data_IF_678492428616
#
_entry.id   IF_678492428616
#
_cell.length_a   1.000
_cell.length_b   1.000
_cell.length_c   1.000
_cell.angle_alpha   90.00
_cell.angle_beta   90.00
_cell.angle_gamma   90.00
#
_symmetry.space_group_name_H-M   'P 1'
#
loop_
_entity.id
_entity.type
_entity.pdbx_description
1 polymer ?
#
# COMPACT_ATOMS: atom_id res chain seq x y z
N UNK A 1 42.38 -69.40 18.06
CA UNK A 1 41.06 -69.12 17.99
C UNK A 1 40.75 -67.92 18.15
N UNK A 2 41.11 -66.81 17.46
CA UNK A 2 40.52 -65.41 18.09
C UNK A 2 38.98 -65.19 18.02
N UNK A 3 38.44 -64.87 18.91
CA UNK A 3 36.74 -64.86 18.63
C UNK A 3 36.21 -63.73 18.60
N UNK A 4 35.61 -64.26 16.97
CA UNK A 4 35.11 -62.89 16.49
C UNK A 4 33.98 -62.45 17.25
N UNK A 5 34.47 -61.18 17.97
CA UNK A 5 33.38 -59.94 18.50
C UNK A 5 31.92 -60.13 17.38
N UNK A 6 31.24 -60.43 17.54
CA UNK A 6 29.84 -60.04 16.77
C UNK A 6 29.63 -58.65 16.92
N UNK A 7 30.18 -57.63 16.02
CA UNK A 7 29.62 -56.75 15.91
C UNK A 7 27.81 -56.41 15.93
N UNK A 8 27.44 -55.68 17.04
CA UNK A 8 26.10 -55.15 16.93
C UNK A 8 25.46 -54.45 15.70
N UNK A 9 24.56 -54.85 15.17
CA UNK A 9 24.53 -54.47 14.06
C UNK A 9 23.43 -52.70 14.39
N UNK A 10 22.97 -53.03 15.38
CA UNK A 10 22.39 -51.64 15.99
C UNK A 10 23.41 -50.36 15.99
N UNK A 11 23.63 -50.83 17.15
CA UNK A 11 25.27 -49.87 17.15
C UNK A 11 26.01 -49.68 15.89
N UNK A 12 26.28 -50.64 14.82
CA UNK A 12 27.26 -50.07 13.81
C UNK A 12 26.40 -49.78 12.63
N UNK A 13 24.87 -49.68 12.89
CA UNK A 13 23.95 -48.81 12.00
C UNK A 13 23.70 -47.27 12.65
N UNK A 14 23.48 -47.12 13.99
CA UNK A 14 23.35 -46.07 14.17
C UNK A 14 24.84 -44.72 14.20
N UNK A 15 26.06 -45.84 14.24
CA UNK A 15 26.99 -45.03 13.91
C UNK A 15 27.21 -44.29 12.58
N UNK A 16 26.77 -45.44 11.49
CA UNK A 16 26.64 -44.70 10.31
C UNK A 16 25.41 -44.20 10.16
N UNK A 17 24.42 -44.00 10.63
CA UNK A 17 23.47 -42.84 10.48
C UNK A 17 23.72 -41.61 11.21
N UNK A 18 24.64 -41.41 11.74
CA UNK A 18 25.14 -40.37 12.37
C UNK A 18 26.13 -39.64 11.28
N UNK A 19 26.93 -40.56 10.78
CA UNK A 19 28.36 -40.20 10.00
C UNK A 19 27.19 -40.08 8.86
N UNK A 20 26.08 -40.45 8.02
CA UNK A 20 25.45 -40.05 6.67
C UNK A 20 24.85 -38.31 7.29
N UNK A 21 24.20 -38.51 8.24
CA UNK A 21 23.65 -36.97 8.86
C UNK A 21 24.59 -35.86 9.15
N UNK A 22 25.62 -36.31 9.24
CA UNK A 22 26.86 -35.23 9.57
C UNK A 22 27.50 -34.93 8.04
N UNK A 23 28.04 -36.10 7.52
CA UNK A 23 28.07 -35.99 5.98
C UNK A 23 27.22 -34.65 5.32
N UNK A 24 25.66 -35.19 5.49
CA UNK A 24 24.68 -34.12 4.57
C UNK A 24 24.73 -33.09 5.53
N UNK A 25 24.59 -32.73 6.69
CA UNK A 25 24.88 -31.19 7.54
C UNK A 25 26.10 -30.47 6.73
N UNK A 26 27.26 -31.46 6.96
CA UNK A 26 28.74 -30.94 5.87
C UNK A 26 27.83 -30.18 4.79
N UNK A 27 27.98 -31.10 4.31
CA UNK A 27 27.51 -30.77 2.49
C UNK A 27 27.33 -29.30 2.62
N UNK A 28 25.24 -29.59 3.32
CA UNK A 28 25.00 -27.99 3.36
C UNK A 28 25.97 -26.93 3.45
N UNK A 29 26.26 -26.94 4.39
CA UNK A 29 27.40 -26.22 5.19
C UNK A 29 28.63 -25.48 4.25
N UNK A 30 29.29 -26.59 3.82
CA UNK A 30 29.87 -26.11 2.68
C UNK A 30 30.09 -25.32 1.27
N UNK A 31 28.33 -26.04 1.25
CA UNK A 31 27.48 -25.86 -0.24
C UNK A 31 27.46 -23.87 0.14
N UNK A 32 27.36 -23.96 1.13
CA UNK A 32 26.41 -21.95 1.56
C UNK A 32 27.82 -21.10 1.78
N UNK A 33 28.70 -21.92 2.23
CA UNK A 33 30.01 -21.28 2.35
C UNK A 33 30.86 -21.15 1.25
N UNK A 34 30.69 -21.88 0.33
CA UNK A 34 31.61 -22.02 -0.89
C UNK A 34 30.13 -21.36 -1.68
N UNK A 35 29.16 -20.81 -2.01
CA UNK A 35 28.87 -19.83 -2.77
C UNK A 35 28.62 -18.77 -2.37
N UNK A 36 28.76 -18.63 -1.11
CA UNK A 36 29.23 -17.01 -0.22
C UNK A 36 30.30 -16.72 -0.22
N UNK A 37 31.63 -17.41 -0.63
CA UNK A 37 32.72 -17.10 -0.64
C UNK A 37 33.14 -16.87 -2.20
N UNK A 38 32.40 -17.21 -3.38
CA UNK A 38 32.53 -16.71 -4.37
C UNK A 38 33.15 -15.47 -4.87
N UNK A 39 33.77 -14.80 -4.66
CA UNK A 39 34.21 -13.38 -5.16
C UNK A 39 32.96 -13.00 -6.38
N UNK A 40 32.13 -11.87 -6.52
CA UNK A 40 31.22 -11.28 -7.28
C UNK A 40 32.16 -10.90 -8.43
N UNK A 41 31.96 -11.04 -9.35
CA UNK A 41 32.86 -10.23 -10.90
C UNK A 41 32.40 -8.54 -10.39
N UNK A 42 33.58 -7.69 -10.43
CA UNK A 42 33.74 -6.13 -10.32
C UNK A 42 32.75 -6.29 -10.73
N UNK A 43 32.02 -4.67 -10.33
CA UNK A 43 31.09 -3.83 -10.80
C UNK A 43 31.51 -3.19 -12.14
N UNK A 44 30.64 -3.40 -13.31
CA UNK A 44 31.43 -2.78 -14.10
C UNK A 44 30.93 -1.20 -14.03
N UNK A 45 32.34 -0.54 -14.68
CA UNK A 45 32.57 1.15 -14.46
C UNK A 45 31.49 1.69 -14.91
N UNK A 46 30.63 1.01 -15.78
CA UNK A 46 29.55 1.95 -16.52
C UNK A 46 28.27 2.20 -15.47
N UNK A 47 28.22 2.01 -14.48
CA UNK A 47 27.25 1.45 -12.72
C UNK A 47 27.90 2.76 -12.04
N UNK A 48 29.09 3.61 -11.61
CA UNK A 48 29.86 3.67 -10.87
C UNK A 48 29.12 4.90 -10.68
N UNK A 49 28.15 5.70 -11.60
CA UNK A 49 28.09 7.01 -11.78
C UNK A 49 26.25 6.73 -11.28
N UNK A 50 25.87 5.81 -11.15
CA UNK A 50 24.32 5.90 -10.81
C UNK A 50 24.07 6.37 -9.20
N UNK A 51 22.74 6.26 -9.17
CA UNK A 51 22.53 7.69 -7.67
C UNK A 51 21.59 6.55 -6.65
N UNK A 52 22.38 6.87 -5.39
CA UNK A 52 21.09 6.43 -4.55
C UNK A 52 19.54 6.64 -4.51
N UNK A 53 18.73 5.93 -4.25
CA UNK A 53 17.61 6.32 -4.12
C UNK A 53 16.94 7.14 -3.36
N UNK A 54 17.61 7.26 -2.60
CA UNK A 54 17.04 8.11 -1.43
C UNK A 54 17.80 9.44 -0.98
N UNK A 55 18.88 9.57 -1.87
CA UNK A 55 19.38 10.80 -2.43
C UNK A 55 19.62 11.86 -3.86
N UNK A 56 18.05 12.51 -2.87
CA UNK A 56 17.66 13.52 -3.93
C UNK A 56 18.08 13.23 -5.65
N UNK A 57 18.10 12.26 -6.16
CA UNK A 57 18.75 11.72 -7.28
C UNK A 57 17.80 12.95 -8.56
N UNK A 58 19.12 13.37 -9.05
CA UNK A 58 18.73 14.42 -10.14
C UNK A 58 19.83 13.95 -11.53
N UNK A 59 19.24 13.93 -12.64
CA UNK A 59 19.94 14.78 -14.28
C UNK A 59 20.09 15.74 -14.33
N UNK A 60 20.35 16.35 -15.81
CA UNK A 60 20.09 18.04 -16.46
C UNK A 60 18.68 17.88 -16.84
N UNK A 61 18.03 16.90 -16.93
CA UNK A 61 16.24 16.71 -17.58
C UNK A 61 15.23 16.61 -16.31
N UNK A 62 15.82 15.79 -15.60
CA UNK A 62 14.88 14.61 -14.49
C UNK A 62 15.54 15.14 -13.18
N UNK A 63 14.51 14.96 -12.01
CA UNK A 63 14.70 14.72 -10.64
C UNK A 63 13.27 14.28 -10.12
N UNK A 64 14.08 13.36 -9.11
CA UNK A 64 13.21 12.53 -8.11
C UNK A 64 12.97 12.87 -6.66
N UNK A 65 12.09 13.76 -6.49
CA UNK A 65 11.61 14.46 -5.08
C UNK A 65 10.91 13.60 -4.07
N UNK A 66 11.75 13.42 -3.31
CA UNK A 66 10.58 12.89 -2.01
C UNK A 66 9.51 13.69 -1.52
N UNK A 67 8.50 13.24 -1.63
CA UNK A 67 7.01 13.69 -1.42
C UNK A 67 6.50 13.38 -0.10
N UNK A 68 6.76 12.39 0.12
CA UNK A 68 6.15 11.44 1.95
C UNK A 68 6.99 10.51 2.53
N UNK A 69 6.84 10.49 3.37
CA UNK A 69 7.68 9.06 4.20
C UNK A 69 8.84 9.70 4.71
N UNK A 70 8.87 9.32 6.06
CA UNK A 70 10.68 8.77 6.62
C UNK A 70 11.19 7.49 6.99
N UNK A 71 12.33 7.65 6.63
CA UNK A 71 12.57 5.87 6.91
C UNK A 71 12.38 5.73 8.09
N UNK A 72 12.41 6.73 9.35
CA UNK A 72 12.02 6.10 10.69
C UNK A 72 10.68 5.29 11.17
N UNK A 73 9.85 6.49 10.10
CA UNK A 73 8.09 5.99 10.81
C UNK A 73 7.77 4.66 9.86
N UNK A 74 7.18 3.98 10.46
CA UNK A 74 6.28 2.72 10.01
C UNK A 74 4.93 2.79 9.73
N UNK A 75 5.21 3.11 8.24
CA UNK A 75 3.61 3.47 7.48
C UNK A 75 3.50 2.34 6.24
N UNK A 76 1.55 2.40 6.48
CA UNK A 76 1.81 1.51 5.12
C UNK A 76 1.22 2.14 3.99
N UNK A 77 1.88 2.85 2.83
CA UNK A 77 0.86 3.77 2.13
C UNK A 77 0.18 2.54 0.98
N UNK A 78 -1.20 3.18 0.48
CA UNK A 78 -2.02 2.07 -0.51
C UNK A 78 -1.68 2.78 -1.53
N UNK A 79 -2.22 2.06 -2.75
CA UNK A 79 -2.11 2.56 -3.89
C UNK A 79 -3.01 4.28 -4.26
N UNK A 80 -2.13 5.19 -5.28
CA UNK A 80 -2.22 6.28 -5.22
C UNK A 80 -3.80 6.25 -5.85
N UNK A 81 -4.44 7.31 -5.58
CA UNK A 81 -5.44 7.25 -6.44
C UNK A 81 -6.20 8.97 -6.93
N UNK A 82 -6.44 8.64 -8.27
CA UNK A 82 -6.44 10.19 -8.83
C UNK A 82 -7.73 10.44 -9.18
N UNK A 83 -8.16 11.99 -9.09
CA UNK A 83 -9.02 12.41 -9.93
C UNK A 83 -9.32 12.84 -11.61
N UNK A 84 -10.08 12.06 -11.95
CA UNK A 84 -9.79 12.35 -13.66
C UNK A 84 -10.59 13.58 -13.79
N UNK A 85 -11.22 14.08 -13.26
CA UNK A 85 -11.84 15.97 -13.52
C UNK A 85 -10.17 17.00 -13.35
N UNK A 86 -10.05 16.88 -11.88
CA UNK A 86 -9.31 17.62 -11.57
C UNK A 86 -7.70 17.43 -11.97
N UNK A 87 -7.27 16.11 -12.14
CA UNK A 87 -6.24 15.45 -12.05
C UNK A 87 -5.69 15.36 -10.88
N UNK A 88 -6.03 15.95 -9.77
CA UNK A 88 -5.69 15.95 -8.27
C UNK A 88 -5.44 14.24 -7.83
N UNK A 89 -4.23 14.11 -7.00
CA UNK A 89 -3.98 12.72 -6.78
C UNK A 89 -4.17 12.64 -5.07
N UNK A 90 -4.95 11.54 -4.36
CA UNK A 90 -5.13 11.67 -3.28
C UNK A 90 -4.40 10.07 -2.78
N UNK A 91 -3.08 10.23 -1.98
CA UNK A 91 -2.18 9.54 -1.35
C UNK A 91 -3.06 8.82 0.40
N UNK A 92 -3.03 8.24 0.78
CA UNK A 92 -3.53 7.37 1.84
C UNK A 92 -2.35 6.25 2.22
N UNK A 93 -1.90 6.67 3.66
CA UNK A 93 -0.55 6.10 4.42
C UNK A 93 -1.47 5.70 6.00
N UNK A 94 -1.38 4.36 6.11
CA UNK A 94 -1.67 4.17 7.49
C UNK A 94 -0.24 4.28 8.46
N UNK A 95 -0.60 5.14 9.11
CA UNK A 95 0.59 5.11 10.06
C UNK A 95 0.52 4.23 11.26
N UNK A 96 1.03 3.54 11.79
CA UNK A 96 1.34 2.64 12.83
C UNK A 96 1.81 3.78 14.11
N UNK A 97 1.29 3.98 15.23
CA UNK A 97 1.97 4.62 16.31
C UNK A 97 1.67 3.35 17.29
N UNK A 98 3.41 3.19 17.94
CA UNK A 98 3.45 2.25 18.69
C UNK A 98 2.72 2.05 20.52
N UNK A 99 2.03 2.95 20.41
CA UNK A 99 0.91 2.99 21.76
C UNK A 99 -0.20 3.76 21.58
N UNK A 100 -0.89 3.83 20.64
CA UNK A 100 -1.67 4.26 20.02
C UNK A 100 -2.96 3.95 18.97
N UNK A 101 -4.05 3.95 18.85
CA UNK A 101 -4.63 3.81 17.45
C UNK A 101 -3.74 4.79 16.44
N UNK A 102 -3.52 3.52 14.91
CA UNK A 102 -3.43 3.62 14.02
C UNK A 102 -3.82 5.48 13.35
N UNK A 103 -2.98 6.14 12.15
CA UNK A 103 -3.56 7.19 12.31
C UNK A 103 -3.31 7.00 10.74
N UNK A 104 -4.90 7.18 10.18
CA UNK A 104 -5.05 7.06 8.91
C UNK A 104 -4.93 8.91 8.36
N UNK A 105 -3.40 9.03 7.50
CA UNK A 105 -2.95 10.03 6.99
C UNK A 105 -3.12 10.43 5.15
N UNK A 106 -3.95 11.25 5.06
CA UNK A 106 -4.21 11.47 3.59
C UNK A 106 -3.51 12.72 2.96
N UNK A 107 -2.77 12.79 1.73
CA UNK A 107 -2.03 13.93 1.25
C UNK A 107 -3.22 14.17 -0.16
N UNK A 108 -3.11 15.71 -0.46
CA UNK A 108 -3.67 16.16 -1.50
C UNK A 108 -2.22 16.31 -2.71
N UNK A 109 -2.42 16.01 -3.98
CA UNK A 109 -1.21 16.51 -4.44
C UNK A 109 -2.05 16.93 -5.71
N UNK A 110 -1.49 18.05 -6.28
CA UNK A 110 -2.09 19.16 -7.35
C UNK A 110 -1.38 18.01 -8.58
N UNK A 111 -2.12 18.57 -10.36
CA UNK A 111 -1.94 17.82 -11.30
C UNK A 111 -0.43 18.02 -11.84
N UNK A 112 0.23 19.11 -10.87
CA UNK A 112 2.11 19.12 -10.70
C UNK A 112 2.92 18.49 -10.38
N UNK A 113 2.18 17.73 -9.36
CA UNK A 113 2.86 16.59 -8.23
C UNK A 113 3.06 17.57 -7.17
N UNK A 114 2.49 18.86 -7.24
CA UNK A 114 3.10 19.54 -5.61
C UNK A 114 1.79 19.50 -4.83
N UNK A 115 2.41 18.88 -3.21
CA UNK A 115 1.79 18.70 -2.04
C UNK A 115 1.27 19.53 -1.60
N UNK A 116 -0.20 20.00 -1.84
CA UNK A 116 -0.91 21.04 -1.14
C UNK A 116 -0.92 20.87 -0.03
N UNK A 117 -1.45 19.64 1.17
CA UNK A 117 -2.04 19.25 2.35
C UNK A 117 -2.06 18.19 2.11
N UNK A 118 -2.19 17.75 3.68
CA UNK A 118 -2.46 16.46 4.67
C UNK A 118 -3.42 16.68 5.53
N UNK A 119 -4.32 15.55 5.82
CA UNK A 119 -5.59 15.55 6.97
C UNK A 119 -5.04 14.33 7.53
N UNK A 120 -4.92 14.16 8.85
CA UNK A 120 -4.65 13.21 9.90
C UNK A 120 -6.31 12.55 10.25
N UNK A 121 -6.53 11.63 10.55
CA UNK A 121 -7.77 10.97 11.16
C UNK A 121 -7.74 10.16 11.81
N UNK A 122 -7.60 10.16 13.47
CA UNK A 122 -6.99 9.40 14.39
C UNK A 122 -8.37 8.38 14.93
N UNK A 123 -8.78 7.59 13.84
CA UNK A 123 -9.74 6.64 13.88
C UNK A 123 -9.11 5.38 12.89
N UNK A 124 -10.09 3.93 12.61
CA UNK A 124 -10.02 2.89 12.15
C UNK A 124 -11.21 2.70 11.04
N UNK A 125 -12.19 3.20 11.96
CA UNK A 125 -13.55 2.36 10.94
C UNK A 125 -13.53 4.00 9.59
N UNK A 126 -12.97 4.10 8.87
CA UNK A 126 -12.67 5.04 8.05
C UNK A 126 -12.75 4.29 6.65
N UNK A 127 -13.67 4.47 5.95
CA UNK A 127 -14.00 4.16 4.00
C UNK A 127 -13.36 5.19 3.18
N UNK A 128 -13.01 5.26 2.30
CA UNK A 128 -13.06 6.01 1.32
C UNK A 128 -13.88 5.70 0.16
N UNK A 129 -14.84 6.06 -0.29
CA UNK A 129 -16.43 6.65 -0.97
C UNK A 129 -15.87 7.55 -2.10
N UNK A 130 -14.76 7.69 -2.99
CA UNK A 130 -15.45 8.90 -3.78
C UNK A 130 -14.39 9.84 -3.26
N UNK A 131 -14.40 10.95 -3.14
CA UNK A 131 -13.32 12.14 -2.73
C UNK A 131 -14.17 12.21 -1.12
N UNK A 132 -14.65 11.30 -0.71
CA UNK A 132 -15.38 11.58 0.79
C UNK A 132 -14.75 10.68 1.83
N UNK A 133 -14.22 10.68 2.78
CA UNK A 133 -13.47 10.21 4.10
C UNK A 133 -14.73 10.01 5.06
N UNK A 134 -15.49 9.01 5.00
CA UNK A 134 -16.14 8.56 5.79
C UNK A 134 -16.07 7.59 7.13
N UNK A 135 -16.53 8.36 7.67
CA UNK A 135 -16.46 7.26 9.30
C UNK A 135 -17.81 7.39 9.78
N UNK A 136 -18.46 6.53 10.53
CA UNK A 136 -19.83 6.09 11.11
C UNK A 136 -20.36 7.46 11.76
N UNK A 137 -19.82 8.02 12.06
CA UNK A 137 -20.20 9.50 12.95
C UNK A 137 -20.07 10.79 12.13
N UNK A 138 -19.00 10.76 11.43
CA UNK A 138 -18.90 12.05 10.45
C UNK A 138 -18.42 11.73 9.15
N UNK A 139 -18.24 12.87 8.33
CA UNK A 139 -17.42 12.51 6.86
C UNK A 139 -16.66 13.72 6.76
N UNK A 140 -15.69 14.14 5.98
CA UNK A 140 -14.41 15.19 5.28
C UNK A 140 -15.23 15.36 3.56
N UNK A 141 -15.10 16.50 3.47
CA UNK A 141 -15.30 16.44 2.12
C UNK A 141 -13.74 17.35 1.76
N UNK A 142 -12.75 17.08 2.57
CA UNK A 142 -11.22 17.37 2.42
C UNK A 142 -11.00 17.60 1.06
N UNK A 143 -10.96 16.22 0.45
CA UNK A 143 -10.13 16.21 -0.63
C UNK A 143 -10.83 17.16 -2.12
N UNK A 144 -12.05 17.26 -1.56
CA UNK A 144 -13.64 18.75 -2.28
C UNK A 144 -12.63 20.24 -2.35
N UNK A 145 -12.80 20.41 -0.56
CA UNK A 145 -12.95 21.74 -0.48
C UNK A 145 -11.82 22.33 -0.12
N UNK A 146 -11.01 21.16 0.26
CA UNK A 146 -9.71 21.53 1.27
C UNK A 146 -10.10 21.73 3.03
N UNK A 147 -11.18 21.53 3.37
CA UNK A 147 -11.78 22.15 4.50
C UNK A 147 -11.21 20.45 5.31
N UNK A 148 -10.28 20.65 6.18
CA UNK A 148 -10.10 19.69 7.69
C UNK A 148 -11.44 19.90 8.68
N UNK A 149 -12.27 20.18 8.68
CA UNK A 149 -13.26 20.41 9.54
C UNK A 149 -14.14 19.15 9.26
N UNK A 150 -14.61 18.36 10.35
CA UNK A 150 -15.57 17.27 10.25
C UNK A 150 -17.19 17.38 10.27
N UNK A 151 -17.49 16.66 9.24
CA UNK A 151 -18.83 17.36 8.40
C UNK A 151 -19.61 16.24 9.73
N UNK A 152 -21.09 16.30 10.05
CA UNK A 152 -22.09 15.75 10.47
C UNK A 152 -23.06 15.13 9.66
N UNK A 153 -23.38 14.24 9.38
CA UNK A 153 -24.83 13.67 8.26
C UNK A 153 -25.85 14.29 8.95
N UNK A 154 -26.70 14.53 7.97
CA UNK A 154 -28.00 15.10 8.57
C UNK A 154 -29.06 14.37 8.80
N UNK A 155 -29.47 13.98 10.32
CA UNK A 155 -30.49 13.10 10.57
C UNK A 155 -31.80 13.15 9.72
N UNK A 156 -32.40 11.86 9.44
CA UNK A 156 -33.56 11.71 9.10
C UNK A 156 -34.14 10.99 9.96
N UNK A 157 -34.01 10.40 10.82
CA UNK A 157 -34.67 9.82 12.06
C UNK A 157 -33.94 9.47 13.04
N UNK A 158 -33.34 10.01 13.44
CA UNK A 158 -32.45 9.97 15.18
C UNK A 158 -32.97 9.56 16.12
N UNK A 159 -34.54 10.30 16.26
CA UNK A 159 -35.60 9.26 17.21
C UNK A 159 -35.79 7.98 17.30
N UNK A 160 -35.55 7.28 16.25
CA UNK A 160 -35.78 6.00 15.87
C UNK A 160 -37.51 5.66 15.67
N UNK A 161 -38.46 6.65 15.52
CA UNK A 161 -39.59 6.23 15.90
C UNK A 161 -40.48 5.86 14.12
N UNK A 162 -39.65 5.89 13.41
CA UNK A 162 -40.10 5.29 12.21
C UNK A 162 -40.52 4.01 12.12
N UNK A 163 -41.69 3.19 11.86
CA UNK A 163 -41.92 1.79 11.85
C UNK A 163 -41.69 1.54 10.36
N UNK A 164 -41.81 0.00 10.28
CA UNK A 164 -41.41 -0.76 9.49
C UNK A 164 -41.53 -0.45 8.02
N UNK A 165 -42.84 0.02 7.75
CA UNK A 165 -43.22 0.58 6.59
C UNK A 165 -42.94 1.76 6.14
N UNK A 166 -43.12 2.66 7.17
CA UNK A 166 -42.52 4.07 6.77
C UNK A 166 -41.01 3.95 6.85
N UNK A 167 -40.18 3.47 7.44
CA UNK A 167 -38.80 2.78 7.38
C UNK A 167 -38.03 2.68 6.03
N UNK A 168 -38.99 1.78 5.70
CA UNK A 168 -39.58 1.25 3.90
C UNK A 168 -39.15 2.25 2.91
N UNK A 169 -40.32 2.64 3.18
CA UNK A 169 -40.40 3.98 2.01
C UNK A 169 -40.11 4.90 1.80
N UNK A 170 -39.11 5.50 3.37
CA UNK A 170 -38.19 6.51 3.27
C UNK A 170 -36.96 6.21 2.75
N UNK A 171 -36.36 4.78 2.85
CA UNK A 171 -34.90 3.68 2.61
C UNK A 171 -35.28 4.32 0.97
N UNK A 172 -36.26 3.64 0.43
CA UNK A 172 -36.70 3.68 -1.23
C UNK A 172 -36.37 5.19 -1.59
N UNK A 173 -37.04 6.18 -1.03
CA UNK A 173 -37.04 7.66 -1.41
C UNK A 173 -35.66 8.50 -1.44
N UNK A 174 -34.68 8.44 -0.52
CA UNK A 174 -33.93 8.44 -0.49
C UNK A 174 -32.93 7.70 -1.39
N UNK A 175 -32.66 6.42 -0.94
CA UNK A 175 -32.02 5.83 -2.52
C UNK A 175 -32.38 6.12 -3.90
N UNK A 176 -33.56 6.49 -4.83
CA UNK A 176 -33.55 6.61 -5.52
C UNK A 176 -32.88 8.01 -5.82
N UNK A 177 -33.02 9.22 -5.12
CA UNK A 177 -32.24 9.99 -5.15
C UNK A 177 -30.46 10.52 -4.60
N UNK A 178 -30.25 9.39 -4.37
CA UNK A 178 -29.00 9.27 -3.33
C UNK A 178 -28.03 9.01 -4.94
N UNK A 179 -26.43 9.79 -4.53
CA UNK A 179 -25.75 8.99 -5.86
C UNK A 179 -24.70 8.29 -5.44
N UNK A 180 -24.70 8.29 -3.90
CA UNK A 180 -23.84 7.59 -3.40
C UNK A 180 -24.65 6.92 -2.07
N UNK A 181 -24.55 5.61 -1.84
CA UNK A 181 -25.11 4.72 -0.11
C UNK A 181 -24.20 4.49 0.38
N UNK A 182 -24.05 3.89 1.53
CA UNK A 182 -22.84 3.22 2.34
C UNK A 182 -23.84 2.82 3.66
N UNK A 183 -23.66 1.58 4.21
CA UNK A 183 -24.16 0.84 5.09
C UNK A 183 -23.44 0.95 6.34
N UNK A 184 -24.03 1.19 7.79
CA UNK A 184 -23.38 0.52 8.80
C UNK A 184 -24.26 -0.13 9.65
N UNK A 185 -23.41 -1.12 9.44
CA UNK A 185 -24.07 -2.56 10.73
C UNK A 185 -23.57 -1.87 12.25
N UNK A 186 -24.69 -2.25 12.88
CA UNK A 186 -24.79 -2.09 14.53
C UNK A 186 -23.51 -2.12 15.14
N UNK A 187 -22.75 -3.04 14.46
CA UNK A 187 -21.54 -3.46 15.45
C UNK A 187 -20.30 -2.54 15.25
N UNK A 188 -20.28 -2.07 13.69
CA UNK A 188 -19.47 -0.89 13.35
C UNK A 188 -20.03 0.63 14.00
N UNK A 189 -20.98 1.02 14.18
CA UNK A 189 -21.54 2.02 15.17
C UNK A 189 -21.27 1.65 17.02
N UNK A 190 -20.39 0.31 16.72
CA UNK A 190 -19.98 0.40 18.67
C UNK A 190 -18.54 0.41 18.23
N UNK A 191 -17.98 1.60 17.74
CA UNK A 191 -16.58 2.43 17.47
C UNK A 191 -16.11 3.10 18.72
N UNK A 192 -14.64 3.19 18.89
CA UNK A 192 -13.85 3.11 20.22
C UNK A 192 -13.66 4.47 20.55
N UNK A 193 -13.68 5.38 19.58
CA UNK A 193 -13.70 7.05 19.92
C UNK A 193 -14.85 8.23 19.72
N UNK A 194 -14.84 9.30 21.16
CA UNK A 194 -15.80 10.28 21.25
C UNK A 194 -17.27 10.51 21.26
N UNK A 195 -17.94 9.00 21.70
CA UNK A 195 -19.04 8.92 22.34
C UNK A 195 -19.30 8.48 23.92
N UNK A 196 -20.45 9.06 24.36
CA UNK A 196 -20.40 8.67 25.82
C UNK A 196 -21.02 6.80 25.76
N UNK A 197 -20.97 6.42 26.93
CA UNK A 197 -20.75 4.98 26.75
C UNK A 197 -22.42 4.34 26.16
N UNK A 198 -23.31 5.21 27.58
CA UNK A 198 -24.59 5.22 27.02
C UNK A 198 -25.08 5.10 25.71
N UNK A 199 -24.77 6.29 24.98
CA UNK A 199 -25.23 6.52 23.38
C UNK A 199 -24.90 5.30 22.27
N UNK A 200 -23.43 4.70 22.63
CA UNK A 200 -22.76 3.67 21.81
C UNK A 200 -23.76 2.75 22.31
N UNK A 201 -24.40 2.57 23.59
CA UNK A 201 -24.98 0.73 24.02
C UNK A 201 -26.16 0.85 23.47
N UNK A 202 -27.07 2.10 23.27
CA UNK A 202 -28.37 2.29 22.40
C UNK A 202 -27.98 1.46 21.12
N UNK A 203 -27.59 1.43 20.62
CA UNK A 203 -27.40 1.10 18.58
C UNK A 203 -27.29 -0.04 18.71
N UNK A 204 -26.17 -0.87 19.92
CA UNK A 204 -26.07 -1.88 20.10
C UNK A 204 -27.16 -3.03 20.40
N UNK A 205 -27.65 -2.84 21.34
CA UNK A 205 -28.72 -3.50 22.29
C UNK A 205 -29.90 -3.50 22.11
N UNK A 206 -29.77 -2.07 20.40
CA UNK A 206 -31.32 -2.31 19.98
C UNK A 206 -30.88 -2.97 18.57
N UNK A 207 -29.78 -3.59 18.15
CA UNK A 207 -29.35 -3.75 16.59
C UNK A 207 -29.98 -2.77 15.94
N UNK A 208 -29.22 -1.68 16.36
CA UNK A 208 -30.00 -0.16 14.89
C UNK A 208 -28.84 -0.52 13.97
N UNK A 209 -28.96 -0.50 12.95
CA UNK A 209 -28.16 -0.37 11.36
C UNK A 209 -28.20 1.45 11.23
N UNK A 210 -27.42 1.76 10.45
CA UNK A 210 -27.01 3.60 9.93
C UNK A 210 -26.82 3.23 8.46
N UNK A 211 -27.91 3.61 7.20
CA UNK A 211 -27.41 3.88 6.14
C UNK A 211 -27.26 5.19 5.90
N UNK A 212 -26.54 6.07 5.21
CA UNK A 212 -25.68 7.27 4.86
C UNK A 212 -26.26 7.41 3.28
N UNK A 213 -26.56 8.33 2.89
CA UNK A 213 -26.94 8.67 1.42
C UNK A 213 -26.58 10.06 0.71
N UNK A 214 -25.73 10.11 -0.23
CA UNK A 214 -24.93 11.52 -0.51
C UNK A 214 -26.31 12.06 -1.63
N UNK A 215 -27.03 13.15 -1.19
CA UNK A 215 -28.04 13.62 -1.71
C UNK A 215 -27.45 15.21 -2.49
N UNK A 216 -27.33 15.74 -3.64
CA UNK A 216 -27.49 16.94 -3.70
C UNK A 216 -25.96 17.71 -2.48
N UNK A 217 -24.88 16.36 -2.87
CA UNK A 217 -23.33 17.21 -1.61
C UNK A 217 -23.82 16.80 -0.53
N UNK A 218 -25.09 16.58 0.36
CA UNK A 218 -24.87 16.41 1.56
C UNK A 218 -25.42 14.99 2.32
N UNK A 219 -24.84 14.69 2.97
CA UNK A 219 -24.73 13.06 3.34
C UNK A 219 -26.02 13.47 4.62
N UNK A 220 -27.37 12.01 4.16
CA UNK A 220 -28.15 12.03 4.84
C UNK A 220 -28.13 10.49 5.82
N UNK A 221 -28.25 10.22 7.11
CA UNK A 221 -28.20 9.72 7.91
C UNK A 221 -29.73 8.97 8.23
N UNK A 222 -29.91 7.60 7.50
CA UNK A 222 -31.17 6.89 7.90
C UNK A 222 -30.72 5.78 9.42
N UNK A 223 -31.41 5.52 10.54
CA UNK A 223 -31.05 4.25 11.17
C UNK A 223 -32.52 3.86 11.31
N UNK A 224 -32.09 2.23 11.57
CA UNK A 224 -33.19 1.51 11.80
C UNK A 224 -32.84 0.16 11.75
N UNK A 225 -33.48 -0.71 12.08
CA UNK A 225 -33.20 -2.31 12.08
C UNK A 225 -33.17 -2.99 10.53
N UNK A 226 -32.51 -4.03 10.32
CA UNK A 226 -32.49 -4.64 9.00
C UNK A 226 -32.29 -3.86 7.46
N UNK A 227 -31.41 -2.00 7.62
CA UNK A 227 -31.77 -1.79 6.83
C UNK A 227 -30.25 -2.48 5.58
N UNK A 228 -29.51 -3.26 5.76
CA UNK A 228 -28.61 -4.08 5.48
C UNK A 228 -30.03 -5.01 4.28
N UNK A 229 -30.18 -5.38 4.42
CA UNK A 229 -31.56 -6.16 3.75
C UNK A 229 -32.50 -5.88 2.66
N UNK A 230 -32.53 -3.81 2.44
CA UNK A 230 -33.03 -3.28 2.10
C UNK A 230 -32.94 -3.33 0.44
N UNK A 231 -33.65 -2.91 -0.59
CA UNK A 231 -33.35 -3.58 -1.83
C UNK A 231 -32.48 -2.46 -2.01
N UNK A 232 -31.17 -2.65 -3.48
CA UNK A 232 -30.08 -2.01 -4.15
C UNK A 232 -29.01 -2.09 -3.87
N UNK A 233 -28.82 -2.14 -2.23
CA UNK A 233 -27.51 -2.51 -1.33
C UNK A 233 -26.64 -1.48 -1.28
N UNK A 234 -25.49 -1.07 -1.35
CA UNK A 234 -24.67 0.06 -1.85
C UNK A 234 -24.47 0.99 -3.35
N UNK A 235 -24.20 2.13 -2.81
CA UNK A 235 -24.18 2.63 -4.09
C UNK A 235 -22.51 3.47 -3.59
N UNK A 236 -21.32 2.84 -3.99
CA UNK A 236 -19.91 2.80 -4.06
C UNK A 236 -19.79 3.48 -5.05
N UNK A 237 -18.95 4.56 -5.47
CA UNK A 237 -17.68 5.21 -6.64
C UNK A 237 -16.53 5.15 -5.63
N UNK A 238 -16.01 4.44 -6.20
CA UNK A 238 -14.20 5.09 -6.31
C UNK A 238 -13.54 6.59 -7.46
N UNK A 239 -12.14 6.83 -6.45
CA UNK A 239 -11.73 7.40 -7.04
C UNK A 239 -10.43 6.42 -8.09
N UNK A 240 -10.69 6.18 -9.50
CA UNK A 240 -9.60 5.76 -10.18
C UNK A 240 -9.28 6.22 -11.22
N UNK A 241 -8.57 6.54 -11.29
CA UNK A 241 -7.39 7.20 -12.81
C UNK A 241 -5.84 6.47 -12.48
N UNK A 242 -5.60 5.88 -11.92
CA UNK A 242 -3.84 5.37 -11.97
C UNK A 242 -3.68 4.10 -11.81
N UNK A 243 -2.59 3.93 -13.12
CA UNK A 243 -2.64 2.10 -12.64
C UNK A 243 -1.02 1.96 -12.26
N UNK A 244 -1.14 0.75 -11.22
CA UNK A 244 -0.20 0.08 -10.53
C UNK A 244 0.60 -0.57 -11.70
N UNK A 245 1.88 -0.23 -11.72
CA UNK A 245 2.00 -1.54 -12.38
C UNK A 245 3.75 -2.07 -11.49
N UNK A 246 3.28 -3.33 -11.20
CA UNK A 246 3.75 -4.23 -10.73
C UNK A 246 5.62 -4.39 -11.37
N UNK A 247 6.35 -4.42 -10.22
CA UNK A 247 7.78 -4.43 -10.85
C UNK A 247 8.61 -5.78 -10.57
N UNK A 248 7.56 -6.77 -10.33
CA UNK A 248 8.28 -8.24 -10.47
C UNK A 248 8.38 -8.27 -12.20
N UNK A 249 8.69 -8.11 -12.91
CA UNK A 249 8.67 -7.81 -14.29
C UNK A 249 9.93 -7.11 -14.37
N UNK A 250 10.54 -6.26 -13.73
CA UNK A 250 11.97 -5.08 -13.85
C UNK A 250 13.09 -5.85 -14.36
N UNK A 251 13.25 -7.35 -14.75
CA UNK A 251 13.98 -8.19 -15.53
C UNK A 251 13.98 -7.52 -16.83
N UNK A 252 12.51 -7.23 -17.12
CA UNK A 252 12.48 -7.23 -18.77
C UNK A 252 12.27 -5.55 -18.93
N UNK A 253 13.06 -5.22 -20.12
CA UNK A 253 13.34 -3.59 -20.68
C UNK A 253 11.59 -3.32 -20.85
N UNK A 254 10.97 -1.81 -20.23
CA UNK A 254 9.84 -1.84 -20.44
C UNK A 254 10.28 -0.43 -20.22
N UNK A 255 9.00 0.57 -20.90
CA UNK A 255 9.77 1.98 -21.27
C UNK A 255 9.45 3.40 -20.68
N UNK A 256 9.77 2.07 -18.69
CA UNK A 256 9.13 2.98 -17.63
C UNK A 256 10.41 3.53 -16.27
N UNK A 257 10.43 1.97 -16.08
CA UNK A 257 11.32 1.77 -15.36
C UNK A 257 11.80 0.31 -15.43
N UNK A 258 13.39 0.35 -15.47
CA UNK A 258 13.58 -1.61 -15.47
C UNK A 258 15.12 -2.12 -14.70
N UNK A 259 15.72 -2.84 -14.23
CA UNK A 259 17.40 -3.55 -14.01
C UNK A 259 18.13 -3.56 -15.31
N UNK A 260 18.88 -2.20 -15.03
CA UNK A 260 19.90 -2.32 -15.89
C UNK A 260 21.11 -3.64 -15.80
N UNK A 261 21.18 -3.80 -14.22
CA UNK A 261 22.23 -4.56 -13.52
C UNK A 261 21.78 -5.08 -12.34
N UNK A 262 21.95 -6.02 -11.69
CA UNK A 262 21.81 -6.23 -10.85
C UNK A 262 23.34 -6.98 -9.83
N UNK A 263 23.75 -6.51 -9.09
CA UNK A 263 25.27 -6.76 -8.04
C UNK A 263 25.05 -7.36 -7.05
N UNK A 264 25.35 -8.63 -7.03
CA UNK A 264 24.76 -9.97 -6.04
C UNK A 264 26.01 -9.86 -5.09
N UNK A 265 25.67 -9.41 -3.69
CA UNK A 265 26.18 -8.97 -2.36
C UNK A 265 26.78 -10.46 -1.62
N UNK A 266 24.98 -10.67 -0.69
CA UNK A 266 24.77 -12.14 -0.38
C UNK A 266 24.07 -12.63 -0.47
N UNK A 267 24.03 -14.07 -0.42
CA UNK A 267 22.87 -15.24 -0.59
C UNK A 267 21.91 -15.49 0.78
N UNK A 268 21.10 -14.94 0.45
CA UNK A 268 20.13 -15.69 1.57
C UNK A 268 19.60 -17.38 1.12
N UNK A 269 18.53 -17.50 2.08
CA UNK A 269 18.18 -19.33 2.17
C UNK A 269 17.64 -19.39 0.30
N UNK A 270 17.08 -18.58 -0.38
CA UNK A 270 16.71 -19.51 -2.16
C UNK A 270 16.81 -17.78 -2.60
N UNK A 271 17.06 -17.00 -2.58
CA UNK A 271 17.31 -15.44 -2.93
C UNK A 271 18.47 -14.93 -2.71
N UNK A 272 19.01 -13.82 -3.21
CA UNK A 272 20.29 -12.85 -3.85
C UNK A 272 19.57 -11.66 -3.37
N UNK A 273 20.27 -10.79 -1.69
CA UNK A 273 20.60 -9.44 -1.44
C UNK A 273 21.48 -8.64 -2.31
N UNK A 274 21.56 -7.50 -3.05
CA UNK A 274 22.02 -6.91 -3.17
C UNK A 274 21.69 -5.25 -4.08
N UNK A 275 22.69 -5.05 -5.07
CA UNK A 275 22.21 -3.33 -5.22
C UNK A 275 21.85 -3.79 -7.31
N UNK A 276 20.81 -3.08 -7.14
CA UNK A 276 19.63 -3.19 -8.22
C UNK A 276 20.11 -1.66 -8.92
N UNK A 277 20.61 -1.77 -10.17
CA UNK A 277 20.56 -0.28 -10.89
C UNK A 277 20.02 -0.40 -11.97
N UNK A 278 18.95 0.74 -11.64
CA UNK A 278 17.43 1.16 -12.62
C UNK A 278 17.74 2.45 -13.13
N UNK A 279 17.25 1.91 -14.34
CA UNK A 279 17.00 3.52 -15.16
C UNK A 279 15.53 3.40 -15.06
N UNK A 280 14.80 4.42 -14.90
CA UNK A 280 14.47 5.56 -14.11
C UNK A 280 13.61 6.66 -16.12
N UNK A 281 12.66 5.85 -16.27
CA UNK A 281 12.54 6.89 -17.66
C UNK A 281 11.22 7.61 -17.87
N UNK A 282 11.36 9.16 -18.64
CA UNK A 282 10.29 9.72 -18.53
C UNK A 282 10.60 10.79 -19.67
N UNK A 283 9.99 10.46 -21.03
CA UNK A 283 10.18 10.27 -22.05
C UNK A 283 11.07 9.69 -22.76
N UNK A 284 12.25 11.16 -23.76
CA UNK A 284 13.39 10.82 -23.78
C UNK A 284 15.14 10.56 -22.89
N UNK A 285 14.15 10.95 -21.66
CA UNK A 285 15.38 11.37 -20.42
C UNK A 285 14.83 9.71 -19.70
N UNK A 286 16.38 9.86 -18.97
CA UNK A 286 16.72 8.19 -18.08
C UNK A 286 17.54 9.43 -16.85
N UNK A 287 16.76 8.67 -15.38
CA UNK A 287 17.54 8.88 -14.62
C UNK A 287 17.93 7.68 -13.91
N UNK A 288 19.41 7.81 -13.51
CA UNK A 288 20.13 6.23 -13.26
C UNK A 288 19.93 6.29 -11.66
N UNK A 289 19.42 5.06 -11.01
CA UNK A 289 19.23 5.07 -9.50
C UNK A 289 20.07 3.73 -9.45
N UNK A 290 20.19 3.45 -8.09
CA UNK A 290 20.92 2.24 -7.63
C UNK A 290 19.94 2.11 -6.24
N UNK A 291 19.48 0.93 -5.70
CA UNK A 291 18.87 0.97 -4.53
C UNK A 291 18.80 -1.04 -4.46
N UNK A 292 18.42 -1.15 -3.02
CA UNK A 292 19.11 -2.18 -2.38
C UNK A 292 17.76 -3.67 -2.96
N UNK A 293 18.19 -4.56 -3.09
CA UNK A 293 16.70 -5.49 -3.86
C UNK A 293 17.24 -6.89 -3.68
N UNK A 294 15.93 -7.93 -3.56
CA UNK A 294 16.41 -9.01 -3.47
C UNK A 294 15.66 -9.84 -4.87
N UNK A 295 16.61 -10.83 -5.36
CA UNK A 295 16.42 -11.65 -5.94
C UNK A 295 15.56 -13.32 -5.40
N UNK A 296 14.87 -13.59 -6.43
CA UNK A 296 14.49 -15.11 -6.39
C UNK A 296 15.20 -15.79 -7.35
N UNK A 297 16.13 -16.58 -7.20
CA UNK A 297 16.62 -17.41 -8.55
C UNK A 297 15.87 -18.69 -9.11
N UNK A 298 14.66 -19.09 -7.53
CA UNK A 298 13.97 -20.01 -8.39
C UNK A 298 13.11 -19.97 -9.47
N UNK A 299 13.78 -20.24 -10.30
CA UNK A 299 13.01 -20.77 -11.73
C UNK A 299 13.75 -20.86 -13.01
N UNK A 300 14.85 -20.11 -13.10
CA UNK A 300 15.96 -20.53 -14.33
C UNK A 300 14.90 -19.68 -15.12
N UNK A 301 13.63 -19.08 -15.53
CA UNK A 301 13.27 -18.05 -16.16
C UNK A 301 13.94 -16.65 -16.30
N UNK A 302 14.28 -16.26 -17.35
CA UNK A 302 14.47 -15.46 -17.61
C UNK A 302 13.37 -14.06 -18.24
N UNK A 303 12.31 -13.02 -17.37
CA UNK A 303 13.48 -12.00 -16.25
C UNK A 303 13.36 -12.38 -15.15
N UNK A 304 14.72 -12.22 -14.17
CA UNK A 304 14.69 -12.49 -13.09
C UNK A 304 13.73 -11.99 -12.41
N UNK A 305 13.31 -12.86 -11.52
CA UNK A 305 12.33 -12.18 -10.33
C UNK A 305 12.69 -11.51 -9.12
N UNK A 306 12.33 -10.16 -8.87
CA UNK A 306 13.12 -8.91 -7.88
C UNK A 306 11.94 -9.04 -6.82
N UNK A 307 12.42 -9.32 -5.76
CA UNK A 307 11.43 -8.56 -4.42
C UNK A 307 11.69 -7.42 -3.94
N UNK A 308 11.25 -6.74 -3.29
CA UNK A 308 11.32 -5.65 -2.70
C UNK A 308 11.16 -4.45 -3.43
N UNK A 309 10.06 -4.13 -3.65
CA UNK A 309 9.23 -3.39 -4.94
C UNK A 309 9.17 -2.15 -4.81
N UNK A 310 10.05 -1.53 -5.60
CA UNK A 310 9.35 -0.39 -6.46
C UNK A 310 8.03 -0.60 -6.44
N UNK A 311 6.81 0.46 -6.53
CA UNK A 311 5.79 0.27 -6.98
C UNK A 311 5.98 1.82 -8.25
N UNK A 312 5.51 1.59 -9.25
CA UNK A 312 5.63 2.26 -10.40
C UNK A 312 4.16 2.64 -10.62
N UNK A 313 3.52 4.51 -9.95
CA UNK A 313 1.93 4.22 -10.56
C UNK A 313 2.26 5.56 -11.43
N UNK A 314 1.38 5.56 -12.79
CA UNK A 314 1.23 6.15 -13.76
C UNK A 314 0.10 6.51 -14.62
N UNK A 315 -0.38 7.62 -15.14
CA UNK A 315 -1.88 7.42 -16.16
C UNK A 315 -0.92 8.22 -17.40
N UNK A 316 -1.77 7.99 -18.72
CA UNK A 316 -0.88 8.19 -19.96
C UNK A 316 -1.05 9.82 -19.71
N UNK A 317 -2.42 10.87 -19.07
CA UNK A 317 -2.16 12.37 -18.51
C UNK A 317 -1.46 13.14 -17.61
N UNK A 318 -1.07 11.96 -17.09
CA UNK A 318 -0.04 12.65 -15.87
C UNK A 318 1.30 12.95 -16.27
N UNK A 319 1.92 14.31 -15.69
CA UNK A 319 3.24 15.15 -16.28
C UNK A 319 4.68 13.98 -15.37
N UNK A 320 3.75 13.54 -14.48
CA UNK A 320 4.76 12.67 -13.52
C UNK A 320 4.16 11.63 -13.32
N UNK A 321 5.39 10.56 -12.92
CA UNK A 321 4.63 9.26 -12.29
C UNK A 321 5.26 9.45 -10.85
N UNK A 322 4.43 8.65 -9.66
CA UNK A 322 4.45 8.36 -8.28
C UNK A 322 4.99 6.78 -8.46
N UNK A 323 6.47 6.97 -7.24
CA UNK A 323 7.45 5.94 -7.27
C UNK A 323 6.99 5.86 -5.84
N UNK A 324 6.51 4.74 -5.32
CA UNK A 324 6.47 4.23 -3.78
C UNK A 324 7.69 2.62 -3.57
N UNK A 325 8.42 3.04 -2.64
CA UNK A 325 9.47 1.80 -2.38
C UNK A 325 8.91 1.04 -1.25
N UNK A 326 9.64 0.02 -1.07
CA UNK A 326 9.62 -1.23 0.41
C UNK A 326 9.51 -0.48 1.43
N UNK A 327 9.87 0.63 1.74
CA UNK A 327 9.99 1.31 2.89
C UNK A 327 8.82 2.58 2.80
N UNK A 328 7.85 2.34 1.88
CA UNK A 328 6.58 3.39 2.32
C UNK A 328 7.14 4.88 1.72
N UNK A 329 8.23 5.14 1.28
CA UNK A 329 8.63 6.35 1.24
C UNK A 329 8.06 6.30 -0.33
N UNK A 330 7.23 7.81 -0.55
CA UNK A 330 6.83 8.06 -1.87
C UNK A 330 7.68 9.26 -2.47
N UNK A 331 7.70 9.18 -3.77
CA UNK A 331 8.64 9.71 -4.72
C UNK A 331 7.77 10.47 -5.99
N UNK A 332 8.63 11.39 -6.57
CA UNK A 332 7.94 11.86 -7.89
C UNK A 332 8.81 11.92 -9.00
N UNK A 333 8.82 11.77 -10.16
CA UNK A 333 10.13 11.95 -10.77
C UNK A 333 9.07 13.27 -11.81
N UNK A 334 9.65 14.35 -11.86
CA UNK A 334 9.52 15.41 -12.65
C UNK A 334 10.44 15.51 -13.68
N UNK A 335 10.45 16.48 -14.61
CA UNK A 335 10.97 17.29 -15.73
C UNK A 335 11.82 18.48 -14.69
N UNK A 336 12.78 18.92 -15.08
CA UNK A 336 13.50 20.21 -14.32
C UNK A 336 13.39 20.96 -15.76
N UNK A 337 12.73 22.37 -15.29
CA UNK A 337 12.79 23.35 -15.89
C UNK A 337 14.25 24.20 -15.78
N UNK A 338 14.68 23.65 -17.11
CA UNK A 338 15.98 24.70 -17.65
C UNK A 338 15.34 25.98 -17.10
N UNK A 339 15.68 26.72 -16.49
CA UNK A 339 16.44 28.22 -15.41
C UNK A 339 17.40 28.24 -16.99
N UNK A 340 16.26 28.94 -18.39
CA UNK A 340 17.54 29.82 -19.18
C UNK A 340 17.88 30.72 -18.29
N UNK A 341 19.11 30.86 -18.15
CA UNK A 341 19.64 32.25 -17.48
C UNK A 341 20.19 32.79 -18.44
#
# INVERSE_FOLDING_TARGET
MEGSKKRNPYKTNIILLILISGLFMLSHVLFFAFRNTIDQPPLPGQYAGYLPLGAAAKSNALELKLLVGDPGERRKLFPPLRDPKTGMILLHALQEETNSTDVNVYYRIDANGTLLDSLRVEDYDISLNREYIIHPDYYYSWFLDGSSGRQEYLPVNKDLKLGTEALRQEYEALYKKATLVQFFGYQMLWGKNGVTEGDRRRFYDTKTDKVIFLIQNKWHALFGKDLEGMPGGEKKATLDSIKALNLDRLGVPNPYLYVANFHKESQGYQEWNGMAYLNLMLGKDTLKLKTEMTVKESEGEHPLNYHHQLQYFRDETMSFPIIINENYQCYILKSRSVKKL
#
